data_IF_352952558870
#
_entry.id   IF_352952558870
#
_cell.length_a   1.000
_cell.length_b   1.000
_cell.length_c   1.000
_cell.angle_alpha   90.00
_cell.angle_beta   90.00
_cell.angle_gamma   90.00
#
_symmetry.space_group_name_H-M   'P 1'
#
loop_
_entity.id
_entity.type
_entity.pdbx_description
1 polymer ?
#
# COMPACT_ATOMS: atom_id res chain seq x y z
N UNK A 1 -29.08 10.88 5.32
CA UNK A 1 -30.06 9.90 4.53
C UNK A 1 -31.27 9.39 5.22
N UNK A 2 -32.23 9.22 4.59
CA UNK A 2 -33.20 8.51 5.54
C UNK A 2 -33.51 7.19 5.84
N UNK A 3 -33.81 6.40 6.78
CA UNK A 3 -33.78 4.88 6.67
C UNK A 3 -33.85 4.61 5.56
N UNK A 4 -35.41 4.33 4.87
CA UNK A 4 -35.05 3.38 3.69
C UNK A 4 -34.83 3.27 2.31
N UNK A 5 -33.57 4.46 2.44
CA UNK A 5 -32.41 4.76 1.21
C UNK A 5 -31.41 4.08 2.13
N UNK A 6 -30.96 3.58 3.46
CA UNK A 6 -30.06 3.39 4.27
C UNK A 6 -29.92 1.51 3.98
N UNK A 7 -31.24 1.41 4.39
CA UNK A 7 -31.90 -0.23 4.03
C UNK A 7 -31.65 -0.91 2.71
N UNK A 8 -32.15 0.14 1.43
CA UNK A 8 -32.14 -0.38 0.34
C UNK A 8 -30.32 -0.05 -0.05
N UNK A 9 -29.50 0.56 -0.12
CA UNK A 9 -28.00 0.89 0.11
C UNK A 9 -27.75 -0.83 0.50
N UNK A 10 -27.68 -0.79 1.42
CA UNK A 10 -27.26 -2.10 2.51
C UNK A 10 -28.01 -3.31 1.34
N UNK A 11 -29.08 -3.69 1.31
CA UNK A 11 -29.26 -4.52 0.71
C UNK A 11 -28.74 -5.16 -0.61
N UNK A 12 -28.38 -3.77 -1.16
CA UNK A 12 -27.40 -3.92 -2.93
C UNK A 12 -26.02 -4.19 -2.30
N UNK A 13 -25.73 -3.53 -1.19
CA UNK A 13 -24.04 -4.40 -1.21
C UNK A 13 -24.64 -5.81 -0.37
N UNK A 14 -25.41 -6.04 0.22
CA UNK A 14 -25.11 -8.02 0.36
C UNK A 14 -25.06 -8.50 -0.89
N UNK A 15 -26.14 -7.74 -1.91
CA UNK A 15 -26.17 -8.55 -3.27
C UNK A 15 -24.55 -8.44 -4.00
N UNK A 16 -24.03 -7.88 -4.22
CA UNK A 16 -22.56 -7.83 -4.42
C UNK A 16 -21.42 -8.64 -3.39
N UNK A 17 -21.76 -8.44 -2.16
CA UNK A 17 -20.87 -9.91 -1.54
C UNK A 17 -21.54 -11.01 -1.82
N UNK A 18 -22.54 -11.70 -1.50
CA UNK A 18 -23.12 -12.66 -2.40
C UNK A 18 -22.65 -12.94 -3.41
N UNK A 19 -22.69 -12.09 -4.98
CA UNK A 19 -22.09 -12.74 -5.98
C UNK A 19 -20.32 -12.46 -5.69
N UNK A 20 -19.47 -11.78 -5.05
CA UNK A 20 -18.00 -11.85 -4.94
C UNK A 20 -18.02 -13.27 -4.27
N UNK A 21 -18.63 -13.62 -3.20
CA UNK A 21 -18.73 -15.29 -2.17
C UNK A 21 -18.86 -16.57 -3.47
N UNK A 22 -19.69 -15.88 -4.36
CA UNK A 22 -19.76 -16.99 -5.36
C UNK A 22 -18.62 -17.42 -6.46
N UNK A 23 -18.04 -15.96 -6.97
CA UNK A 23 -16.73 -15.34 -7.81
C UNK A 23 -15.68 -16.24 -7.03
N UNK A 24 -15.33 -16.10 -5.87
CA UNK A 24 -14.73 -16.67 -4.80
C UNK A 24 -13.91 -18.39 -4.56
N UNK A 25 -16.08 -18.56 -4.62
CA UNK A 25 -16.32 -20.08 -4.98
C UNK A 25 -15.70 -20.77 -6.62
N UNK A 26 -15.73 -20.05 -7.60
CA UNK A 26 -15.81 -20.67 -9.13
C UNK A 26 -14.22 -20.38 -9.04
N UNK A 27 -13.15 -19.63 -8.55
CA UNK A 27 -12.49 -19.06 -8.98
C UNK A 27 -11.37 -20.59 -8.16
N UNK A 28 -11.76 -21.00 -6.37
CA UNK A 28 -11.19 -22.12 -5.97
C UNK A 28 -11.31 -23.70 -6.91
N UNK A 29 -12.45 -23.52 -7.65
CA UNK A 29 -12.73 -24.93 -8.08
C UNK A 29 -11.98 -24.63 -9.95
N UNK A 30 -11.11 -23.30 -9.93
CA UNK A 30 -11.03 -23.11 -11.68
C UNK A 30 -9.43 -23.88 -11.38
N UNK A 31 -8.67 -24.88 -12.40
CA UNK A 31 -7.63 -24.90 -12.39
C UNK A 31 -6.79 -23.83 -13.19
N UNK A 32 -5.88 -22.93 -12.64
CA UNK A 32 -4.82 -22.20 -13.22
C UNK A 32 -4.02 -22.46 -14.01
N UNK A 33 -3.74 -23.96 -14.40
CA UNK A 33 -2.70 -24.31 -15.45
C UNK A 33 -3.46 -24.72 -16.94
N UNK A 34 -4.66 -25.60 -16.70
CA UNK A 34 -5.50 -25.61 -18.09
C UNK A 34 -6.49 -24.44 -18.30
N UNK A 35 -6.47 -23.72 -17.55
CA UNK A 35 -7.75 -22.31 -17.89
C UNK A 35 -7.49 -20.82 -17.62
N UNK A 36 -6.02 -20.56 -17.72
CA UNK A 36 -5.34 -19.25 -17.00
C UNK A 36 -6.24 -17.93 -17.39
N UNK A 37 -7.25 -18.01 -18.65
CA UNK A 37 -7.73 -17.07 -19.17
C UNK A 37 -8.96 -17.12 -18.56
N UNK A 38 -9.73 -17.73 -18.08
CA UNK A 38 -10.91 -18.24 -17.08
C UNK A 38 -10.42 -17.86 -15.61
N UNK A 39 -9.23 -18.32 -15.22
CA UNK A 39 -8.92 -17.89 -14.06
C UNK A 39 -8.78 -16.17 -13.84
N UNK A 40 -8.09 -16.02 -14.81
CA UNK A 40 -7.44 -14.07 -14.83
C UNK A 40 -9.21 -13.44 -14.90
N UNK A 41 -9.79 -13.88 -15.66
CA UNK A 41 -11.40 -12.89 -15.87
C UNK A 41 -12.18 -13.31 -14.62
N UNK A 42 -12.37 -14.59 -14.17
CA UNK A 42 -12.73 -14.57 -12.61
C UNK A 42 -12.29 -13.90 -11.36
N UNK A 43 -10.63 -13.44 -11.31
CA UNK A 43 -10.10 -13.12 -10.39
C UNK A 43 -10.31 -11.66 -10.69
N UNK A 44 -10.30 -11.06 -11.93
CA UNK A 44 -10.09 -9.68 -12.03
C UNK A 44 -11.78 -9.52 -12.04
N UNK A 45 -12.98 -10.09 -11.73
CA UNK A 45 -14.11 -9.95 -11.70
C UNK A 45 -14.37 -9.82 -9.87
N UNK A 46 -13.38 -10.61 -9.10
CA UNK A 46 -13.63 -10.64 -7.44
C UNK A 46 -12.79 -9.19 -7.23
N UNK A 47 -11.66 -9.08 -7.55
CA UNK A 47 -11.47 -8.35 -7.63
C UNK A 47 -11.75 -6.31 -7.75
N UNK A 48 -12.47 -6.16 -8.70
CA UNK A 48 -12.56 -5.08 -9.36
C UNK A 48 -14.66 -5.04 -8.44
N UNK A 49 -14.85 -5.91 -7.86
CA UNK A 49 -15.97 -6.05 -7.46
C UNK A 49 -15.58 -5.56 -5.96
N UNK A 50 -14.56 -6.08 -5.09
CA UNK A 50 -14.15 -5.85 -3.75
C UNK A 50 -14.40 -3.97 -3.70
N UNK A 51 -13.39 -3.89 -4.59
CA UNK A 51 -12.97 -2.17 -4.88
C UNK A 51 -14.28 -1.35 -4.95
N UNK A 52 -15.38 -2.58 -5.70
CA UNK A 52 -17.06 -1.33 -5.86
C UNK A 52 -17.43 -1.45 -4.30
N UNK A 53 -17.49 -2.53 -3.50
CA UNK A 53 -17.87 -2.88 -2.51
C UNK A 53 -17.52 -1.79 -1.47
N UNK A 54 -16.12 -1.77 -1.21
CA UNK A 54 -15.24 -0.86 -0.09
C UNK A 54 -15.57 0.62 -0.38
N UNK A 55 -15.87 1.20 -1.95
CA UNK A 55 -16.54 2.51 -1.93
C UNK A 55 -17.68 2.68 -1.64
N UNK A 56 -18.60 1.63 -1.85
CA UNK A 56 -20.21 1.97 -1.46
C UNK A 56 -20.18 1.97 -0.19
N UNK A 57 -19.43 1.14 0.32
CA UNK A 57 -19.67 1.00 2.08
C UNK A 57 -19.00 2.28 2.73
N UNK A 58 -18.05 3.16 1.95
CA UNK A 58 -17.73 4.34 2.51
C UNK A 58 -18.04 5.38 2.54
N UNK A 59 -19.31 5.33 1.00
CA UNK A 59 -20.29 6.23 0.54
C UNK A 59 -21.25 6.53 1.31
N UNK A 60 -21.78 5.04 1.86
CA UNK A 60 -22.96 4.62 2.90
C UNK A 60 -22.52 5.45 4.12
N UNK A 61 -21.44 5.18 4.67
CA UNK A 61 -20.82 6.10 6.23
C UNK A 61 -20.94 7.78 5.69
N UNK A 62 -20.54 8.31 4.68
CA UNK A 62 -20.60 9.33 4.71
C UNK A 62 -21.88 9.96 4.84
N UNK A 63 -22.54 9.71 4.25
CA UNK A 63 -24.19 9.73 3.79
C UNK A 63 -25.16 9.34 4.94
N UNK A 64 -24.57 8.65 5.90
CA UNK A 64 -25.59 8.24 6.88
C UNK A 64 -25.08 8.88 8.34
N UNK A 65 -23.42 9.16 8.48
CA UNK A 65 -23.17 9.60 9.53
C UNK A 65 -22.18 11.09 9.56
N UNK A 66 -22.26 11.60 10.71
CA UNK A 66 -20.90 12.74 10.93
C UNK A 66 -19.48 12.06 10.49
N UNK A 67 -19.20 11.05 10.35
CA UNK A 67 -17.54 10.67 10.31
C UNK A 67 -16.93 11.43 9.34
N UNK A 68 -15.80 12.00 9.65
CA UNK A 68 -15.05 12.56 8.41
C UNK A 68 -14.40 12.05 7.68
N UNK A 69 -13.97 12.34 6.08
CA UNK A 69 -13.02 11.75 5.64
C UNK A 69 -11.84 11.06 6.08
N UNK A 70 -11.11 12.06 6.77
CA UNK A 70 -9.93 12.53 7.12
C UNK A 70 -9.86 11.53 8.24
N UNK A 71 -10.77 11.10 9.47
CA UNK A 71 -10.73 10.19 10.18
C UNK A 71 -10.91 8.79 10.15
N UNK A 72 -12.15 8.60 8.69
CA UNK A 72 -12.29 7.37 8.23
C UNK A 72 -10.71 7.04 7.65
N UNK A 73 -10.09 7.68 6.69
CA UNK A 73 -8.84 7.27 5.98
C UNK A 73 -7.87 7.08 6.68
N UNK A 74 -7.58 7.72 7.63
CA UNK A 74 -6.45 7.34 8.45
C UNK A 74 -6.59 5.97 9.17
N UNK A 75 -8.12 5.36 9.69
CA UNK A 75 -8.56 4.23 9.96
C UNK A 75 -8.21 3.22 9.21
N UNK A 76 -8.79 3.60 7.43
CA UNK A 76 -8.48 2.26 7.11
C UNK A 76 -6.85 2.15 6.12
N UNK A 77 -6.59 3.30 6.67
CA UNK A 77 -4.66 2.46 6.44
C UNK A 77 -4.12 1.82 7.55
N UNK A 78 -4.17 2.01 8.57
CA UNK A 78 -4.32 1.35 9.78
C UNK A 78 -5.04 -0.27 9.39
N UNK A 79 -6.17 -0.14 9.10
CA UNK A 79 -6.72 -1.71 8.51
C UNK A 79 -6.08 -2.57 7.30
N UNK A 80 -5.64 -1.31 6.51
CA UNK A 80 -4.60 -2.08 5.12
C UNK A 80 -3.57 -2.55 5.84
N UNK A 81 -3.15 -2.29 6.30
CA UNK A 81 -2.06 -2.36 7.48
C UNK A 81 -0.64 -1.53 6.77
N UNK A 82 -1.14 -0.63 6.89
CA UNK A 82 -0.23 0.95 6.67
C UNK A 82 0.58 1.09 7.82
N UNK A 83 2.02 1.01 8.42
CA UNK A 83 2.73 0.86 9.59
C UNK A 83 3.27 2.27 9.31
N UNK A 84 3.50 3.14 10.53
CA UNK A 84 4.73 4.20 10.40
C UNK A 84 5.53 4.11 11.72
N UNK A 85 6.87 3.61 11.68
CA UNK A 85 8.09 3.65 12.65
C UNK A 85 8.74 5.18 12.87
N UNK A 86 8.66 5.84 13.46
CA UNK A 86 9.53 6.90 14.03
C UNK A 86 10.93 6.38 14.21
N UNK A 87 12.29 6.62 14.35
CA UNK A 87 13.29 6.40 14.72
C UNK A 87 14.29 7.41 14.94
N UNK A 88 15.27 7.77 15.94
CA UNK A 88 15.65 8.83 16.37
C UNK A 88 16.29 9.46 14.78
N UNK A 89 17.14 8.69 13.73
CA UNK A 89 17.31 9.26 12.55
C UNK A 89 16.40 8.66 11.68
N UNK A 90 15.57 7.77 11.48
CA UNK A 90 15.02 7.75 10.32
C UNK A 90 13.38 7.59 10.54
N UNK A 91 12.48 7.54 9.48
CA UNK A 91 10.97 6.98 9.43
C UNK A 91 10.81 5.97 8.64
N UNK A 92 10.48 4.81 9.10
CA UNK A 92 10.15 3.89 8.35
C UNK A 92 8.86 3.90 8.25
N UNK A 93 8.40 3.15 7.08
CA UNK A 93 6.20 3.05 6.24
C UNK A 93 6.80 1.75 5.98
N UNK A 94 5.79 1.10 6.29
CA UNK A 94 5.44 -0.76 5.42
C UNK A 94 4.18 -0.27 4.79
N UNK A 95 3.91 -0.40 3.93
CA UNK A 95 2.90 -0.40 2.88
C UNK A 95 2.60 -2.26 2.82
N UNK A 96 1.05 -2.15 3.08
CA UNK A 96 0.85 -3.73 2.78
C UNK A 96 0.55 -4.83 1.50
N UNK A 97 1.01 -3.87 0.46
CA UNK A 97 1.04 -4.57 -0.67
C UNK A 97 2.49 -3.85 -1.73
N UNK A 98 3.02 -4.66 -2.86
CA UNK A 98 3.79 -4.13 -3.64
C UNK A 98 2.83 -3.04 -4.41
N UNK A 99 4.00 -2.08 -4.83
CA UNK A 99 3.55 -0.91 -5.81
C UNK A 99 2.95 -1.38 -7.14
N UNK A 100 2.04 -0.64 -7.54
CA UNK A 100 1.36 -0.51 -8.79
C UNK A 100 2.21 -0.44 -9.83
N UNK A 101 1.98 -0.86 -11.56
CA UNK A 101 2.84 -0.69 -12.08
C UNK A 101 2.54 0.80 -12.98
N UNK A 102 3.37 1.77 -13.37
CA UNK A 102 2.91 3.03 -14.01
C UNK A 102 2.04 2.95 -14.50
N UNK A 103 2.24 1.74 -15.92
CA UNK A 103 1.05 1.73 -17.19
C UNK A 103 -0.49 1.54 -16.73
N UNK A 104 -0.73 0.11 -15.55
CA UNK A 104 -2.40 0.39 -14.98
C UNK A 104 -2.30 1.16 -14.41
N UNK A 105 -3.87 1.85 -15.02
CA UNK A 105 -4.37 3.25 -14.20
C UNK A 105 -5.10 2.23 -12.99
N UNK A 106 -4.64 1.56 -12.23
CA UNK A 106 -5.43 0.99 -11.14
C UNK A 106 -4.78 2.19 -10.13
N UNK A 107 -5.81 3.01 -9.45
CA UNK A 107 -6.23 3.62 -8.92
C UNK A 107 -5.51 3.67 -7.36
N UNK A 108 -4.35 4.32 -7.57
CA UNK A 108 -3.39 4.27 -6.66
C UNK A 108 -3.98 5.10 -5.07
N UNK A 109 -5.32 5.80 -5.44
CA UNK A 109 -6.02 6.33 -4.58
C UNK A 109 -6.44 5.55 -3.11
N UNK A 110 -6.55 4.26 -3.43
CA UNK A 110 -6.87 3.20 -2.39
C UNK A 110 -5.42 3.09 -1.51
N UNK A 111 -4.21 3.70 -1.76
CA UNK A 111 -2.74 3.55 -0.92
C UNK A 111 -2.63 5.23 -0.26
N UNK A 112 -2.83 5.98 -1.37
CA UNK A 112 -2.17 7.26 -1.64
C UNK A 112 -2.89 7.94 -0.32
N UNK A 113 -4.38 8.26 -0.85
CA UNK A 113 -5.44 8.57 0.22
C UNK A 113 -5.47 7.90 1.50
N UNK A 114 -5.28 7.15 2.33
CA UNK A 114 -5.33 6.03 3.30
C UNK A 114 -3.49 6.34 3.85
N UNK A 115 -2.38 6.74 3.17
CA UNK A 115 -1.31 6.97 3.48
C UNK A 115 -1.06 8.08 4.28
N UNK A 116 -1.31 8.76 2.85
CA UNK A 116 -1.80 10.63 3.87
C UNK A 116 -2.11 10.83 4.58
N UNK A 117 -3.58 10.17 5.27
CA UNK A 117 -3.96 10.55 6.66
C UNK A 117 -3.89 9.41 7.45
N UNK A 118 -2.93 8.46 7.13
CA UNK A 118 -2.13 8.05 8.61
C UNK A 118 -1.52 8.67 8.61
N UNK A 119 -0.29 8.96 7.83
CA UNK A 119 0.70 9.90 8.71
C UNK A 119 0.53 11.22 8.71
N UNK A 120 -0.71 11.54 8.45
CA UNK A 120 -1.33 13.45 9.31
C UNK A 120 -1.74 13.13 10.58
N UNK A 121 -2.33 11.87 10.99
CA UNK A 121 -2.64 11.81 12.04
C UNK A 121 -1.69 11.19 13.21
N UNK A 122 -0.68 10.37 12.25
CA UNK A 122 1.03 10.11 13.02
C UNK A 122 1.14 11.73 13.70
N UNK A 123 1.53 12.50 12.42
CA UNK A 123 1.98 13.52 13.11
C UNK A 123 1.39 14.49 13.98
N UNK A 124 0.33 14.04 14.03
CA UNK A 124 -0.28 14.79 15.53
C UNK A 124 0.02 14.43 16.91
N UNK A 125 0.20 13.57 17.07
CA UNK A 125 1.01 13.06 17.95
C UNK A 125 2.58 12.48 18.25
N UNK A 126 2.88 12.79 17.50
CA UNK A 126 4.57 12.64 17.10
C UNK A 126 5.19 13.13 16.39
N UNK A 127 6.05 13.67 17.02
CA UNK A 127 7.15 14.18 16.09
C UNK A 127 7.76 13.93 14.95
N UNK A 128 7.93 14.04 13.83
CA UNK A 128 8.24 14.06 12.67
C UNK A 128 9.77 14.71 11.85
N UNK A 129 10.49 13.96 11.56
CA UNK A 129 11.85 14.50 11.32
C UNK A 129 11.64 15.31 9.90
N UNK A 130 12.39 15.95 9.65
CA UNK A 130 12.09 17.44 8.73
C UNK A 130 13.48 17.49 7.86
N UNK A 131 13.94 16.03 7.36
CA UNK A 131 15.28 16.18 6.19
C UNK A 131 15.15 17.11 5.17
N UNK A 132 16.58 18.26 5.49
CA UNK A 132 17.12 18.57 4.06
C UNK A 132 17.76 17.66 2.83
N UNK A 133 18.31 16.89 3.26
CA UNK A 133 19.27 16.04 2.45
C UNK A 133 18.37 14.72 3.02
N UNK A 134 18.03 14.04 2.42
CA UNK A 134 17.89 12.95 2.59
C UNK A 134 17.58 11.79 1.31
N UNK A 135 18.15 10.19 1.86
CA UNK A 135 17.60 8.73 0.63
C UNK A 135 16.24 8.58 1.18
N UNK A 136 15.26 8.49 0.31
CA UNK A 136 14.11 7.68 0.14
C UNK A 136 14.60 6.39 -0.35
N UNK A 137 14.39 5.17 0.83
CA UNK A 137 14.62 3.55 0.00
C UNK A 137 13.63 3.14 0.20
N UNK A 138 13.38 2.39 -1.12
CA UNK A 138 12.56 1.22 -1.24
C UNK A 138 13.09 0.04 -1.40
N UNK A 139 12.39 -0.35 -0.33
CA UNK A 139 12.52 -2.09 -0.39
C UNK A 139 11.11 -2.71 -1.17
N UNK A 140 11.48 -3.84 -1.84
CA UNK A 140 10.06 -3.92 -2.28
C UNK A 140 10.20 -5.62 -2.10
N UNK A 141 9.39 -6.27 -0.63
CA UNK A 141 10.01 -8.08 -0.43
C UNK A 141 8.88 -8.60 -1.11
N UNK A 142 9.26 -9.43 -1.23
CA UNK A 142 8.36 -10.16 -2.29
C UNK A 142 8.53 -11.69 -0.96
N UNK A 143 6.98 -12.21 -0.99
CA UNK A 143 6.62 -13.35 -0.24
C UNK A 143 7.36 -14.50 -1.33
N UNK A 144 8.09 -14.83 0.10
CA UNK A 144 9.05 -16.54 -0.40
C UNK A 144 7.94 -17.45 -0.80
N UNK A 145 6.72 -17.34 -0.58
CA UNK A 145 5.75 -18.53 -0.90
C UNK A 145 5.35 -18.40 -2.50
N UNK A 146 5.84 -17.18 -3.26
CA UNK A 146 5.27 -17.29 -4.69
C UNK A 146 6.88 -17.37 -5.65
N UNK A 147 6.52 -17.59 -7.14
CA UNK A 147 7.61 -18.12 -7.97
C UNK A 147 8.65 -16.02 -8.20
N UNK A 148 9.65 -16.26 -7.79
CA UNK A 148 10.69 -15.36 -8.25
C UNK A 148 10.11 -14.66 -9.72
N UNK A 149 9.49 -14.71 -10.73
CA UNK A 149 9.59 -13.86 -11.88
C UNK A 149 8.74 -13.59 -11.80
N UNK A 150 7.93 -12.89 -10.66
CA UNK A 150 6.89 -11.69 -10.51
C UNK A 150 7.74 -10.10 -10.01
N UNK A 151 9.03 -10.68 -9.82
CA UNK A 151 9.78 -9.39 -9.67
C UNK A 151 9.80 -8.54 -10.84
N UNK A 152 9.49 -7.09 -9.96
CA UNK A 152 9.57 -6.27 -11.06
C UNK A 152 10.66 -5.31 -11.34
N UNK A 153 11.00 -4.44 -12.54
CA UNK A 153 12.05 -3.54 -13.29
C UNK A 153 11.25 -2.34 -12.29
N UNK A 154 12.44 -1.62 -11.52
CA UNK A 154 11.76 -0.20 -10.82
C UNK A 154 11.50 0.43 -11.52
N UNK A 155 11.82 0.54 -12.79
CA UNK A 155 11.23 1.68 -13.57
C UNK A 155 9.71 1.68 -14.04
N UNK A 156 9.25 0.67 -13.66
CA UNK A 156 7.67 -0.16 -14.05
C UNK A 156 7.17 0.41 -12.77
N UNK A 157 7.61 0.69 -11.48
CA UNK A 157 6.79 1.26 -10.96
C UNK A 157 6.59 2.52 -10.03
N UNK A 158 5.17 2.47 -10.27
CA UNK A 158 4.73 4.21 -9.35
C UNK A 158 5.15 4.65 -8.20
N UNK A 159 6.17 5.20 -8.05
CA UNK A 159 7.15 5.93 -6.85
C UNK A 159 6.63 7.39 -6.78
N UNK A 160 6.27 8.24 -7.92
CA UNK A 160 6.49 9.34 -7.59
C UNK A 160 5.22 9.78 -6.86
N UNK A 161 3.93 9.32 -6.74
CA UNK A 161 2.60 9.84 -5.47
C UNK A 161 3.09 9.71 -4.51
N UNK A 162 3.62 8.46 -4.44
CA UNK A 162 4.40 8.25 -2.96
C UNK A 162 5.35 9.78 -2.23
N UNK A 163 6.51 9.65 -3.08
CA UNK A 163 7.39 11.27 -2.94
C UNK A 163 7.10 12.07 -2.23
N UNK A 164 5.63 12.38 -3.23
CA UNK A 164 4.92 13.68 -3.19
C UNK A 164 4.00 13.42 -1.51
N UNK A 165 3.47 12.44 -1.23
CA UNK A 165 3.14 12.44 -0.03
C UNK A 165 4.24 12.34 1.16
N UNK A 166 5.30 11.81 0.93
CA UNK A 166 6.39 11.59 1.96
C UNK A 166 7.06 13.20 2.08
N UNK A 167 7.30 14.23 0.67
CA UNK A 167 7.86 15.17 0.95
C UNK A 167 6.61 16.13 1.64
N UNK A 168 5.86 16.29 1.33
CA UNK A 168 4.55 17.19 2.39
C UNK A 168 4.70 17.06 4.30
N UNK A 169 5.21 15.82 4.40
CA UNK A 169 5.37 15.38 5.79
C UNK A 169 6.75 16.12 6.31
N UNK A 170 7.61 15.12 5.73
CA UNK A 170 9.13 14.73 5.82
C UNK A 170 10.23 15.81 5.72
N UNK A 171 10.34 15.99 4.55
CA UNK A 171 11.01 16.78 3.65
C UNK A 171 11.16 18.72 3.59
N UNK A 172 12.16 19.30 3.38
CA UNK A 172 12.48 20.11 3.19
C UNK A 172 12.18 20.82 1.93
N UNK A 173 12.20 19.77 1.13
CA UNK A 173 11.81 19.69 -0.22
C UNK A 173 12.31 18.90 -1.14
N UNK A 174 11.61 18.22 -2.20
CA UNK A 174 11.81 17.26 -2.72
C UNK A 174 12.95 16.73 -4.11
N UNK A 175 13.26 18.25 -4.42
CA UNK A 175 14.53 18.24 -5.72
C UNK A 175 14.87 17.32 -5.77
N UNK A 176 15.44 16.82 -6.85
CA UNK A 176 16.54 15.77 -7.20
C UNK A 176 18.10 16.05 -6.57
N UNK A 177 18.60 17.21 -6.34
CA UNK A 177 19.87 17.85 -5.79
C UNK A 177 19.95 17.56 -4.36
N UNK A 178 18.34 17.62 -3.64
CA UNK A 178 18.47 17.34 -2.11
C UNK A 178 18.15 15.78 -1.67
N UNK A 179 17.12 15.23 -2.67
CA UNK A 179 16.93 13.92 -2.11
C UNK A 179 17.23 13.11 -3.08
N UNK A 180 17.88 11.69 -2.75
CA UNK A 180 18.07 10.28 -3.47
C UNK A 180 16.77 9.66 -3.63
N UNK A 181 17.01 8.69 -4.37
CA UNK A 181 16.12 7.72 -4.26
C UNK A 181 16.43 6.07 -4.55
N UNK A 182 16.79 5.64 -3.43
CA UNK A 182 17.15 3.87 -3.50
C UNK A 182 16.41 2.85 -3.74
N UNK A 183 16.13 1.65 -4.63
CA UNK A 183 15.47 0.58 -4.53
C UNK A 183 16.05 -0.76 -4.44
N UNK A 184 15.64 -1.19 -3.65
CA UNK A 184 16.24 -2.85 -3.55
C UNK A 184 14.68 -3.52 -3.50
N UNK A 185 15.41 -5.04 -3.57
CA UNK A 185 14.29 -6.08 -3.67
C UNK A 185 14.38 -7.20 -2.78
N UNK A 186 13.75 -6.97 -1.77
CA UNK A 186 14.20 -8.82 -0.50
C UNK A 186 13.32 -9.89 -0.92
N UNK A 187 13.63 -10.54 -0.31
CA UNK A 187 12.63 -11.69 -0.06
C UNK A 187 12.34 -12.11 1.40
N UNK A 188 10.94 -12.07 1.59
CA UNK A 188 10.47 -12.01 3.32
C UNK A 188 8.68 -13.12 2.89
N UNK A 189 8.26 -12.78 4.46
CA UNK A 189 7.35 -13.33 4.72
C UNK A 189 5.81 -13.33 4.05
N UNK A 190 5.88 -12.14 3.67
CA UNK A 190 4.73 -11.25 2.71
C UNK A 190 5.18 -10.34 1.98
N UNK A 191 4.36 -9.95 0.87
CA UNK A 191 3.83 -8.88 0.31
C UNK A 191 3.92 -7.42 0.82
N UNK A 192 4.84 -6.63 0.33
CA UNK A 192 4.51 -5.38 1.20
C UNK A 192 5.62 -4.21 0.22
N UNK A 193 6.16 -3.45 0.42
CA UNK A 193 6.76 -2.35 0.39
C UNK A 193 7.04 -1.87 1.89
N UNK A 194 8.47 -1.40 2.37
CA UNK A 194 8.95 -0.69 3.01
C UNK A 194 9.40 0.02 2.69
N UNK A 195 9.23 1.78 2.87
CA UNK A 195 9.88 2.74 2.32
C UNK A 195 10.15 3.13 4.16
N UNK A 196 11.97 3.57 4.07
CA UNK A 196 12.48 4.28 4.64
C UNK A 196 13.02 5.75 4.38
N UNK A 197 12.88 6.60 5.59
CA UNK A 197 13.70 7.94 4.98
C UNK A 197 14.88 8.73 5.79
N UNK A 198 15.72 8.60 5.52
CA UNK A 198 16.89 9.15 6.48
C UNK A 198 17.99 10.13 6.33
N UNK A 199 18.80 10.79 6.34
CA UNK A 199 19.33 11.53 6.04
C UNK A 199 21.03 10.51 5.36
N UNK A 200 21.51 11.58 4.35
CA UNK A 200 22.46 10.85 3.30
C UNK A 200 23.65 10.59 4.30
N UNK A 201 23.86 10.94 4.88
CA UNK A 201 24.85 10.60 6.48
C UNK A 201 24.73 8.94 6.64
N UNK A 202 24.02 9.18 7.28
CA UNK A 202 23.07 7.68 7.59
C UNK A 202 22.55 6.25 6.86
N UNK A 203 23.05 6.99 5.38
CA UNK A 203 22.55 5.46 4.47
C UNK A 203 23.56 4.47 4.25
N UNK A 204 24.59 4.99 4.17
CA UNK A 204 26.17 3.65 4.78
C UNK A 204 26.33 2.63 5.46
N UNK A 205 25.56 3.33 6.73
CA UNK A 205 25.03 2.39 8.06
C UNK A 205 23.94 1.29 7.76
N UNK A 206 23.01 2.37 7.31
CA UNK A 206 22.14 1.64 7.05
C UNK A 206 21.66 0.22 5.71
N UNK A 207 22.40 0.61 4.60
CA UNK A 207 22.71 -0.30 3.99
C UNK A 207 23.46 -1.37 3.89
N UNK A 208 24.71 -1.36 5.31
CA UNK A 208 25.28 -2.19 5.33
C UNK A 208 25.18 -3.46 6.48
N UNK A 209 23.92 -2.51 7.27
CA UNK A 209 23.04 -3.65 8.11
C UNK A 209 22.09 -4.16 7.17
N UNK A 210 21.53 -3.26 6.03
CA UNK A 210 20.57 -4.42 5.51
C UNK A 210 21.34 -5.63 4.70
N UNK A 211 22.34 -5.27 4.12
CA UNK A 211 23.39 -6.31 3.39
C UNK A 211 23.70 -7.54 4.11
N UNK A 212 23.64 -7.27 5.76
CA UNK A 212 24.18 -8.21 6.45
C UNK A 212 23.02 -8.93 6.97
N UNK A 213 21.55 -8.32 7.10
CA UNK A 213 20.34 -8.93 7.04
C UNK A 213 19.87 -10.21 5.67
N UNK A 214 20.53 -9.64 4.79
CA UNK A 214 20.13 -10.48 3.59
C UNK A 214 20.87 -11.72 3.50
N UNK A 215 22.29 -11.33 3.46
CA UNK A 215 23.20 -12.58 3.56
C UNK A 215 22.53 -13.42 4.70
N UNK A 216 22.11 -13.14 5.71
CA UNK A 216 21.91 -14.25 6.57
C UNK A 216 20.99 -14.64 6.45
N UNK A 217 19.78 -14.91 5.49
CA UNK A 217 18.14 -15.01 5.42
C UNK A 217 18.67 -15.96 3.90
N UNK A 218 19.87 -15.94 3.07
CA UNK A 218 20.32 -16.22 2.02
C UNK A 218 21.25 -17.69 2.29
N UNK A 219 21.43 -17.93 3.51
CA UNK A 219 22.06 -19.30 3.93
C UNK A 219 21.22 -20.36 4.51
N UNK A 220 19.92 -20.09 4.22
CA UNK A 220 18.92 -21.29 4.64
C UNK A 220 17.86 -21.53 3.36
#
# INVERSE_FOLDING_TARGET
MDRTSISRRIGSIKGDIEKLSNTLCAIEKTDIENYPDNYAMLTTDAALRSELIACRMRHLLYGSTATRKETYLASAGVVQGIRIKAQENMLEITLPCLLPKRKQRQSTEFLIDPLYFTLSQYSDNNELPKFRQCVVCFSHIYSEKFHNRRVRDYDNLELKQLLDVLSTFIMVDDTGLLVDAYNTTEIGEADCTRISVMAKEDFPKWLNEREKSLKTISDF
#
